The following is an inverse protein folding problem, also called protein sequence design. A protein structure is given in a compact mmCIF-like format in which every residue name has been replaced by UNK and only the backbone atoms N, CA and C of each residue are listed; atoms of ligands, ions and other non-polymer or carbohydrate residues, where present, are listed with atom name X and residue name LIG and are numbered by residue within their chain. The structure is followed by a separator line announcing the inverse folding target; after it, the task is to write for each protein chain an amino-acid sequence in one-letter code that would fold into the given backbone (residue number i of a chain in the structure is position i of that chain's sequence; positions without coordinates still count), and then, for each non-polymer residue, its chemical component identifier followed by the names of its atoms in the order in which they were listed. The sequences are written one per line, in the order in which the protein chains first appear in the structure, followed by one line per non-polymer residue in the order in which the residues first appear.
data_IF_049707990684
#
_entry.id   IF_049707990684
#
_cell.length_a   1.000
_cell.length_b   1.000
_cell.length_c   1.000
_cell.angle_alpha   90.00
_cell.angle_beta   90.00
_cell.angle_gamma   90.00
#
_symmetry.space_group_name_H-M   'P 1'
#
loop_
_entity.id
_entity.type
_entity.pdbx_description
1 polymer ?
#
# COMPACT_ATOMS: atom_id res chain seq x y z
N UNK A 1 2.61 13.73 0.46
CA UNK A 1 2.81 15.19 0.85
C UNK A 1 3.16 15.77 2.96
N UNK A 2 3.42 14.22 2.92
CA UNK A 2 3.84 14.74 4.57
C UNK A 2 5.51 13.45 4.67
N UNK A 3 5.70 13.49 5.70
CA UNK A 3 6.68 12.56 6.13
C UNK A 3 6.18 11.54 6.53
N UNK A 4 7.05 10.68 7.80
CA UNK A 4 6.99 9.84 8.85
C UNK A 4 6.63 10.11 10.53
N UNK A 5 6.05 9.14 10.86
CA UNK A 5 5.59 9.21 12.55
C UNK A 5 7.24 8.87 13.14
N UNK A 6 7.61 8.27 12.62
CA UNK A 6 9.39 8.21 13.76
C UNK A 6 9.76 10.03 13.57
N UNK A 7 9.34 10.58 12.81
CA UNK A 7 9.96 12.00 12.64
C UNK A 7 9.19 12.97 12.86
N UNK A 8 8.05 12.70 13.38
CA UNK A 8 6.38 13.41 13.87
C UNK A 8 6.54 14.48 12.40
N UNK A 9 6.50 14.06 11.51
CA UNK A 9 6.45 14.62 9.76
C UNK A 9 5.23 13.66 9.52
N UNK A 10 4.41 12.71 9.74
CA UNK A 10 3.68 12.39 9.12
C UNK A 10 2.11 13.61 9.67
N UNK A 11 1.24 13.96 9.06
CA UNK A 11 0.23 14.55 9.30
C UNK A 11 -0.97 13.82 9.80
N UNK A 12 -1.03 13.72 11.21
CA UNK A 12 -2.19 12.84 12.06
C UNK A 12 -3.45 13.88 12.48
N UNK A 13 -4.79 13.10 12.08
CA UNK A 13 -5.54 13.66 12.80
C UNK A 13 -5.98 14.20 14.36
N UNK A 14 -5.30 13.53 14.82
CA UNK A 14 -5.13 13.37 16.40
C UNK A 14 -3.88 14.12 16.69
N UNK A 15 -3.43 14.98 17.95
CA UNK A 15 -1.90 15.25 17.73
C UNK A 15 -1.32 13.04 18.31
N UNK A 16 0.11 13.81 18.26
CA UNK A 16 1.02 12.85 18.41
C UNK A 16 1.31 12.66 20.32
N UNK A 17 1.28 11.39 20.44
CA UNK A 17 0.68 11.14 21.98
C UNK A 17 2.15 11.66 23.14
N UNK A 18 2.96 11.59 22.04
CA UNK A 18 4.08 12.28 22.58
C UNK A 18 4.68 13.25 22.72
N UNK A 19 4.00 14.03 21.64
CA UNK A 19 4.06 15.44 21.79
C UNK A 19 2.76 15.94 21.50
N UNK A 20 1.79 16.25 22.12
CA UNK A 20 0.08 16.91 21.89
C UNK A 20 -0.43 18.11 21.94
N UNK A 21 1.22 18.99 22.00
CA UNK A 21 0.80 20.40 21.87
C UNK A 21 1.95 20.31 20.31
N UNK A 22 1.91 19.75 20.05
CA UNK A 22 2.61 19.87 18.33
C UNK A 22 1.68 20.15 17.55
N UNK A 23 1.80 21.14 16.31
CA UNK A 23 1.26 21.32 15.67
C UNK A 23 1.20 20.39 13.94
N UNK A 24 -0.14 20.04 13.44
CA UNK A 24 0.15 19.61 11.91
C UNK A 24 1.49 20.15 11.38
N UNK A 25 2.09 19.68 10.82
CA UNK A 25 3.51 20.33 10.11
C UNK A 25 3.28 19.46 8.22
N UNK A 26 2.44 20.02 7.93
CA UNK A 26 2.21 19.49 6.18
C UNK A 26 3.40 19.85 5.82
N UNK A 27 4.47 18.95 5.51
CA UNK A 27 5.50 19.43 3.97
C UNK A 27 5.08 19.95 2.97
N UNK A 28 4.06 19.62 2.34
CA UNK A 28 3.48 21.10 1.15
C UNK A 28 2.17 21.39 1.28
N UNK A 29 1.62 22.44 1.38
CA UNK A 29 0.02 23.45 2.23
C UNK A 29 -0.47 22.51 1.49
N UNK A 30 -1.81 22.05 2.08
CA UNK A 30 -3.32 21.94 1.41
C UNK A 30 -3.48 22.24 0.44
N UNK A 31 -3.84 23.49 0.40
CA UNK A 31 -4.36 24.60 -0.93
C UNK A 31 -3.16 23.71 -2.52
N UNK A 32 -2.60 23.71 -2.78
CA UNK A 32 -1.22 23.09 -3.27
C UNK A 32 -1.35 22.32 -3.85
N UNK A 33 -1.68 21.16 -2.89
CA UNK A 33 -2.07 19.75 -3.21
C UNK A 33 -3.73 19.43 -3.87
N UNK A 34 -4.98 20.45 -3.29
CA UNK A 34 -5.88 20.44 -4.06
C UNK A 34 -5.88 21.48 -5.16
N UNK A 35 -5.10 22.12 -5.88
CA UNK A 35 -5.24 22.58 -6.77
C UNK A 35 -4.31 21.84 -7.53
N UNK A 36 -3.05 21.14 -7.27
CA UNK A 36 -2.88 20.24 -8.36
C UNK A 36 -3.32 19.46 -8.45
N UNK A 37 -4.26 18.57 -7.94
CA UNK A 37 -5.31 17.55 -7.99
C UNK A 37 -6.12 17.94 -8.75
N UNK A 38 -7.08 18.97 -8.80
CA UNK A 38 -7.82 19.57 -9.63
C UNK A 38 -6.94 20.13 -11.08
N UNK A 39 -6.30 20.43 -11.41
CA UNK A 39 -5.56 20.73 -12.39
C UNK A 39 -4.95 19.76 -13.42
N UNK A 40 -4.68 18.52 -12.68
CA UNK A 40 -4.16 16.85 -13.07
C UNK A 40 -5.93 16.82 -13.43
N UNK A 41 -6.90 16.42 -12.77
CA UNK A 41 -7.74 15.55 -13.26
C UNK A 41 -8.55 16.88 -14.44
N UNK A 42 -8.72 18.08 -14.57
CA UNK A 42 -8.72 18.82 -15.96
C UNK A 42 -8.46 18.54 -17.03
N UNK A 43 -7.18 17.96 -16.73
CA UNK A 43 -6.02 17.31 -18.27
C UNK A 43 -5.99 16.24 -17.90
N UNK A 44 -6.57 15.19 -17.45
CA UNK A 44 -6.61 13.69 -17.74
C UNK A 44 -5.35 13.69 -17.14
N UNK A 45 -4.26 14.37 -16.36
CA UNK A 45 -3.57 13.24 -15.91
C UNK A 45 -3.37 12.67 -14.62
N UNK A 46 -2.76 11.18 -14.61
CA UNK A 46 -3.02 10.82 -13.13
C UNK A 46 -2.14 11.62 -12.39
N UNK A 47 -2.42 11.06 -10.74
CA UNK A 47 -1.96 11.47 -9.82
C UNK A 47 -1.49 10.83 -8.45
N UNK A 48 -0.63 10.63 -7.99
CA UNK A 48 0.48 10.02 -7.19
C UNK A 48 0.68 10.33 -5.99
N UNK A 49 0.21 10.45 -4.79
CA UNK A 49 0.93 11.35 -3.90
C UNK A 49 0.64 10.50 -2.52
N UNK A 50 2.10 10.84 -1.66
CA UNK A 50 2.73 10.31 -0.30
C UNK A 50 2.24 10.76 0.52
N UNK A 51 1.17 9.45 1.30
CA UNK A 51 0.18 9.92 2.45
C UNK A 51 0.54 9.00 3.68
N UNK A 52 0.98 9.42 4.49
CA UNK A 52 1.24 8.32 5.70
C UNK A 52 0.48 8.39 6.74
N UNK A 53 0.02 9.89 7.08
CA UNK A 53 -0.86 10.17 8.11
C UNK A 53 -2.13 10.28 7.41
N UNK A 54 -2.99 9.99 8.36
CA UNK A 54 -4.56 9.95 8.16
C UNK A 54 -4.67 10.61 7.94
N UNK A 55 -4.45 12.46 8.60
CA UNK A 55 -5.04 13.52 8.40
C UNK A 55 -4.40 13.92 6.30
N UNK A 56 -3.38 13.61 6.03
CA UNK A 56 -2.94 13.40 4.71
C UNK A 56 -3.53 12.97 3.72
N UNK A 57 -4.37 11.14 4.03
CA UNK A 57 -4.94 10.50 3.35
C UNK A 57 -6.50 11.54 3.16
N UNK A 58 -6.70 11.96 4.26
CA UNK A 58 -8.53 12.69 4.53
C UNK A 58 -7.72 14.30 3.60
N UNK A 59 -7.55 14.85 3.74
CA UNK A 59 -6.34 15.91 2.43
C UNK A 59 -6.69 15.81 0.98
N UNK A 60 -6.10 14.34 0.65
CA UNK A 60 -5.79 13.83 -0.55
C UNK A 60 -7.29 13.36 -1.11
N UNK A 61 -8.41 12.62 -0.58
CA UNK A 61 -9.07 12.05 -0.67
C UNK A 61 -10.46 13.72 -0.83
N UNK A 62 -10.44 14.24 -0.35
CA UNK A 62 -11.26 15.58 -0.66
C UNK A 62 -10.47 16.35 -1.62
N UNK A 63 -9.58 16.56 -1.79
CA UNK A 63 -8.94 17.15 -3.31
C UNK A 63 -9.23 16.27 -4.59
N UNK A 64 -9.15 15.05 -4.30
CA UNK A 64 -10.13 13.95 -5.42
C UNK A 64 -11.08 14.09 -5.39
N UNK A 65 -12.33 14.63 -4.62
CA UNK A 65 -13.54 14.32 -4.12
C UNK A 65 -13.98 15.99 -5.06
N UNK A 66 -13.46 16.87 -4.48
CA UNK A 66 -13.38 18.35 -5.35
C UNK A 66 -12.92 17.94 -6.72
N UNK A 67 -12.38 17.52 -7.20
CA UNK A 67 -11.97 17.76 -8.56
C UNK A 67 -12.70 16.44 -9.66
N UNK A 68 -12.83 15.62 -9.20
CA UNK A 68 -14.04 15.03 -9.71
C UNK A 68 -15.37 15.70 -9.98
N UNK A 69 -15.81 15.96 -8.57
CA UNK A 69 -17.41 17.42 -9.17
C UNK A 69 -16.89 18.29 -10.23
N UNK A 70 -16.07 18.63 -10.47
CA UNK A 70 -15.54 19.31 -11.12
C UNK A 70 -15.40 19.07 -12.41
N UNK A 71 -14.63 17.95 -12.88
CA UNK A 71 -14.49 17.22 -13.99
C UNK A 71 -14.99 15.88 -13.83
N UNK A 72 -16.08 15.56 -13.69
CA UNK A 72 -16.54 14.19 -13.77
C UNK A 72 -16.23 13.06 -14.79
N UNK A 73 -16.19 13.84 -16.12
CA UNK A 73 -15.78 12.90 -17.45
C UNK A 73 -14.15 12.81 -17.70
N UNK A 74 -13.50 13.45 -16.75
CA UNK A 74 -12.08 13.38 -16.68
C UNK A 74 -11.39 11.40 -16.41
N UNK A 75 -11.02 11.01 -16.87
CA UNK A 75 -9.88 9.58 -17.54
C UNK A 75 -8.82 9.57 -16.21
N UNK A 76 -8.67 10.73 -15.61
CA UNK A 76 -7.64 10.58 -14.64
C UNK A 76 -7.70 9.38 -13.62
N UNK A 77 -6.52 8.66 -13.26
CA UNK A 77 -6.29 8.16 -12.15
C UNK A 77 -5.84 8.46 -11.11
N UNK A 78 -6.24 8.14 -9.82
CA UNK A 78 -5.64 8.71 -8.33
C UNK A 78 -4.80 7.45 -7.70
N UNK A 79 -3.62 7.97 -7.16
CA UNK A 79 -3.31 7.10 -6.02
C UNK A 79 -2.97 7.70 -4.67
N UNK A 80 -3.15 7.35 -3.52
CA UNK A 80 -2.91 7.38 -2.29
C UNK A 80 -1.74 6.47 -1.94
N UNK A 81 -0.57 6.84 -1.73
CA UNK A 81 0.49 5.67 -1.35
C UNK A 81 1.24 5.58 0.19
N UNK A 82 1.59 5.06 0.63
CA UNK A 82 1.89 4.45 1.81
C UNK A 82 0.76 3.99 2.58
N UNK A 83 -0.01 5.34 2.90
CA UNK A 83 -1.31 4.55 3.32
C UNK A 83 -1.21 4.12 5.21
N UNK A 84 -0.31 4.57 5.96
CA UNK A 84 0.23 3.61 6.95
C UNK A 84 -1.31 3.85 7.49
N UNK A 85 -1.48 4.70 8.19
CA UNK A 85 -2.61 5.55 8.97
C UNK A 85 -3.98 5.22 8.17
N UNK A 86 -4.95 4.90 8.13
CA UNK A 86 -6.25 5.44 7.78
C UNK A 86 -7.31 5.44 8.73
N UNK A 87 -8.12 6.38 8.94
CA UNK A 87 -9.09 6.48 9.43
C UNK A 87 -10.59 5.75 8.87
N UNK A 88 -11.18 5.13 9.87
CA UNK A 88 -12.39 4.27 9.16
C UNK A 88 -13.50 5.32 8.59
N UNK A 89 -13.51 6.56 8.58
CA UNK A 89 -14.25 7.43 8.07
C UNK A 89 -13.56 7.62 6.67
N UNK A 90 -12.68 7.36 6.22
CA UNK A 90 -12.40 7.76 4.84
C UNK A 90 -11.72 6.02 3.95
N UNK A 91 -12.17 4.86 5.09
CA UNK A 91 -12.09 3.69 3.80
C UNK A 91 -12.97 3.65 2.90
N UNK A 92 -14.29 3.81 3.25
CA UNK A 92 -15.20 3.92 1.95
C UNK A 92 -14.89 4.66 0.70
N UNK A 93 -14.06 6.09 0.98
CA UNK A 93 -14.06 7.18 0.09
C UNK A 93 -12.95 6.22 -0.64
N UNK A 94 -12.20 5.17 -1.18
CA UNK A 94 -11.19 4.84 -1.74
C UNK A 94 -12.32 4.36 -3.18
N UNK A 95 -13.07 3.30 -2.75
CA UNK A 95 -14.29 3.14 -3.57
C UNK A 95 -15.02 3.61 -4.17
N UNK A 96 -15.71 4.81 -3.39
CA UNK A 96 -16.23 6.00 -3.67
C UNK A 96 -16.15 7.13 -5.08
N UNK A 97 -14.64 7.01 -4.55
CA UNK A 97 -13.37 8.05 -5.54
C UNK A 97 -12.97 7.28 -6.37
N UNK A 98 -13.31 6.12 -6.56
CA UNK A 98 -11.96 5.38 -7.82
C UNK A 98 -10.31 5.20 -7.14
N UNK A 99 -10.15 6.06 -6.30
CA UNK A 99 -8.66 6.23 -5.51
C UNK A 99 -8.23 5.06 -5.36
N UNK A 100 -6.90 4.73 -5.96
CA UNK A 100 -5.77 3.19 -5.51
C UNK A 100 -5.30 3.52 -4.11
N UNK A 101 -5.42 3.06 -3.46
CA UNK A 101 -4.68 2.40 -2.33
C UNK A 101 -3.07 1.71 -2.76
N UNK A 102 -2.27 2.33 -2.49
CA UNK A 102 -0.79 1.83 -2.66
C UNK A 102 -0.01 1.50 -1.01
N UNK A 103 0.35 0.45 -1.16
CA UNK A 103 1.01 -0.02 0.07
C UNK A 103 2.29 -0.63 0.01
N UNK A 104 3.03 -0.51 0.68
CA UNK A 104 4.47 -1.50 1.26
C UNK A 104 4.01 -2.35 2.20
N UNK A 105 3.46 -3.17 1.74
CA UNK A 105 2.73 -4.43 2.41
C UNK A 105 4.05 -4.93 3.27
N UNK A 106 5.35 -5.25 3.07
CA UNK A 106 5.85 -5.54 3.53
C UNK A 106 6.37 -4.96 4.94
N UNK A 107 5.97 -3.67 5.16
CA UNK A 107 6.24 -2.73 6.25
C UNK A 107 4.90 -3.15 7.29
N UNK A 108 3.94 -4.13 7.11
CA UNK A 108 3.29 -4.49 7.79
C UNK A 108 3.15 -5.90 8.97
N UNK A 109 4.43 -5.04 9.77
CA UNK A 109 5.26 -6.46 10.15
C UNK A 109 5.02 -6.22 12.06
N UNK A 110 4.73 -7.04 13.07
CA UNK A 110 5.35 -6.76 13.90
C UNK A 110 6.61 -6.80 14.63
N UNK A 111 7.43 -5.58 13.95
CA UNK A 111 8.54 -5.41 14.29
C UNK A 111 8.96 -4.64 15.34
N UNK A 112 10.37 -4.63 16.20
CA UNK A 112 11.07 -4.37 16.82
C UNK A 112 10.33 -2.51 17.01
N UNK A 113 9.64 -2.00 15.64
CA UNK A 113 9.64 -0.70 16.00
C UNK A 113 8.09 -0.22 16.10
N UNK A 114 7.50 -1.34 16.12
CA UNK A 114 5.92 -1.23 16.33
C UNK A 114 5.72 -0.62 18.31
N UNK A 115 6.43 -1.06 18.63
CA UNK A 115 6.54 -0.06 20.20
C UNK A 115 6.30 1.24 20.28
N UNK A 116 7.70 1.88 19.27
CA UNK A 116 7.82 2.90 19.43
C UNK A 116 7.05 4.51 18.94
N UNK A 117 6.46 3.17 17.59
CA UNK A 117 5.59 4.18 16.68
C UNK A 117 4.04 3.98 17.74
N UNK A 118 3.93 3.40 18.33
CA UNK A 118 2.29 3.51 19.25
C UNK A 118 2.87 4.39 20.52
N UNK A 119 3.58 4.52 21.05
CA UNK A 119 4.23 5.49 22.00
C UNK A 119 4.16 7.16 21.09
N UNK A 120 4.59 7.03 19.84
CA UNK A 120 4.61 7.94 19.05
C UNK A 120 3.16 8.74 18.75
N UNK A 121 2.18 7.70 18.52
CA UNK A 121 1.37 8.22 17.65
C UNK A 121 0.00 7.60 18.83
N UNK A 122 -0.01 7.08 19.65
CA UNK A 122 -1.03 6.30 20.53
C UNK A 122 -1.45 4.81 19.79
N UNK A 123 -1.35 4.03 21.36
CA UNK A 123 -1.55 2.41 20.80
C UNK A 123 -3.05 2.27 20.57
N UNK A 124 -4.23 3.16 20.38
CA UNK A 124 -5.43 3.22 19.68
C UNK A 124 -5.42 3.16 18.36
N UNK A 125 -4.73 4.51 17.43
CA UNK A 125 -4.20 5.18 16.15
C UNK A 125 -3.30 3.83 15.71
N UNK A 126 -2.13 3.31 16.47
CA UNK A 126 -1.32 2.27 16.20
C UNK A 126 -1.47 0.69 15.77
N UNK A 127 -2.48 0.59 16.70
CA UNK A 127 -3.27 -0.71 16.76
C UNK A 127 -4.41 -0.74 16.26
N UNK A 128 -5.16 0.24 15.47
CA UNK A 128 -6.66 0.17 14.67
C UNK A 128 -6.63 0.57 13.27
N UNK A 129 -5.69 1.87 12.91
CA UNK A 129 -5.85 2.36 11.86
C UNK A 129 -4.11 1.83 10.81
N UNK A 130 -3.63 0.67 11.40
CA UNK A 130 -2.33 0.89 10.28
C UNK A 130 -2.70 -0.48 8.85
N UNK A 131 -2.18 -0.18 8.30
CA UNK A 131 -2.24 -0.82 7.08
C UNK A 131 -3.62 -1.52 6.85
N UNK A 132 -4.40 -0.84 6.67
CA UNK A 132 -6.05 -0.84 6.45
C UNK A 132 -6.26 -1.63 5.44
N UNK A 133 -5.73 -2.86 4.72
CA UNK A 133 -5.74 -3.30 3.26
C UNK A 133 -6.97 -3.74 3.26
N UNK A 134 -7.50 -4.88 4.10
CA UNK A 134 -8.66 -5.41 4.12
C UNK A 134 -9.99 -5.05 4.38
N UNK A 135 -9.81 -3.82 4.72
CA UNK A 135 -11.07 -3.02 4.75
C UNK A 135 -11.15 -2.30 4.16
N UNK A 136 -10.20 -1.84 2.93
CA UNK A 136 -10.52 -0.57 1.69
C UNK A 136 -10.81 -2.23 0.48
N UNK A 137 -10.48 -3.16 0.74
CA UNK A 137 -10.86 -4.17 -0.13
C UNK A 137 -12.19 -4.74 0.15
N UNK A 138 -12.70 -5.06 1.34
CA UNK A 138 -14.18 -4.90 1.47
C UNK A 138 -14.99 -3.78 1.32
N UNK A 139 -14.52 -3.04 1.42
CA UNK A 139 -15.30 -1.57 1.00
C UNK A 139 -15.38 -1.27 -0.59
N UNK A 140 -14.84 -2.23 -1.37
CA UNK A 140 -14.94 -2.31 -3.01
C UNK A 140 -13.90 -1.84 -3.25
N UNK A 141 -12.66 -1.08 -2.61
CA UNK A 141 -11.59 -0.40 -2.89
C UNK A 141 -10.78 -0.86 -3.67
N UNK A 142 -9.73 -0.51 -3.96
CA UNK A 142 -8.56 -0.93 -4.92
C UNK A 142 -7.52 -1.32 -3.93
N UNK A 143 -6.49 -2.15 -4.42
CA UNK A 143 -5.66 -2.19 -3.41
C UNK A 143 -3.80 -2.39 -4.48
N UNK A 144 -2.80 -1.94 -4.35
CA UNK A 144 -2.09 -1.69 -5.16
C UNK A 144 -0.54 -2.27 -4.63
N UNK A 145 0.34 -2.96 -4.73
CA UNK A 145 1.47 -3.49 -3.47
C UNK A 145 2.55 -2.55 -4.57
N UNK A 146 3.64 -2.28 -3.70
CA UNK A 146 4.78 -1.95 -3.74
C UNK A 146 6.01 -2.00 -2.69
N UNK A 147 6.90 -1.80 -2.84
CA UNK A 147 8.09 -2.10 -1.95
C UNK A 147 8.85 -0.68 -1.34
N UNK A 148 8.52 0.17 -2.08
CA UNK A 148 9.34 1.47 -1.60
C UNK A 148 10.94 1.53 -1.83
N UNK A 149 11.45 0.48 -2.56
CA UNK A 149 12.49 -0.12 -2.41
C UNK A 149 13.77 0.94 -2.62
N UNK A 150 14.94 1.42 -2.13
CA UNK A 150 15.34 0.59 -0.79
C UNK A 150 14.72 1.26 0.61
N UNK A 151 14.06 2.08 0.81
CA UNK A 151 13.27 3.03 1.57
C UNK A 151 12.85 2.08 2.83
N UNK A 152 13.09 1.85 3.95
CA UNK A 152 12.44 0.76 4.63
C UNK A 152 12.20 1.23 5.77
N UNK A 153 11.24 0.46 6.51
CA UNK A 153 11.23 0.40 7.76
C UNK A 153 12.07 -1.14 8.09
N UNK A 154 11.49 -2.06 9.33
CA UNK A 154 12.48 -3.22 9.41
C UNK A 154 12.81 -4.24 8.45
N UNK A 155 11.87 -4.33 7.33
CA UNK A 155 12.03 -5.15 6.40
C UNK A 155 11.99 -4.73 4.84
N UNK A 156 13.54 -4.21 5.06
CA UNK A 156 14.06 -3.96 3.49
C UNK A 156 14.31 -4.73 2.34
N UNK A 157 13.51 -4.94 1.52
CA UNK A 157 13.23 -5.93 0.51
C UNK A 157 12.55 -5.14 -1.25
N UNK A 158 13.07 -5.64 -1.95
CA UNK A 158 12.44 -5.88 -3.87
C UNK A 158 11.39 -6.78 -4.35
N UNK A 159 12.00 -8.15 -3.29
CA UNK A 159 10.75 -9.30 -3.72
C UNK A 159 9.82 -9.16 -3.30
N UNK A 160 8.77 -9.38 -4.06
CA UNK A 160 7.56 -9.41 -4.32
C UNK A 160 6.82 -10.47 -3.28
N UNK A 161 6.94 -11.78 -3.49
CA UNK A 161 6.73 -12.22 -2.77
C UNK A 161 6.94 -12.68 -1.35
N UNK A 162 7.70 -11.08 -0.77
CA UNK A 162 7.52 -11.14 1.04
C UNK A 162 6.67 -10.09 1.10
N UNK A 163 6.35 -8.72 0.16
CA UNK A 163 5.14 -8.50 0.09
C UNK A 163 4.01 -8.59 0.23
N UNK A 164 3.89 -9.87 -0.43
CA UNK A 164 2.17 -10.96 -0.67
C UNK A 164 2.65 -11.84 0.46
N UNK A 165 3.34 -12.63 0.97
CA UNK A 165 3.36 -13.21 2.45
C UNK A 165 3.11 -12.22 3.46
N UNK A 166 3.61 -10.86 3.33
CA UNK A 166 3.72 -10.14 4.82
C UNK A 166 1.89 -9.69 4.72
N UNK A 167 1.52 -9.36 3.46
CA UNK A 167 0.21 -8.96 3.09
C UNK A 167 -1.44 -10.19 3.45
N UNK A 168 -0.42 -10.92 3.32
CA UNK A 168 -1.61 -12.97 3.53
C UNK A 168 -1.16 -12.65 5.37
N UNK A 169 -0.28 -12.59 5.60
CA UNK A 169 0.02 -12.59 7.34
C UNK A 169 -0.29 -12.00 8.56
N UNK A 170 0.58 -10.66 8.13
CA UNK A 170 0.94 -9.45 8.74
C UNK A 170 2.21 -9.81 9.48
N UNK A 171 2.69 -11.21 9.74
CA UNK A 171 3.64 -11.35 10.75
C UNK A 171 5.39 -11.27 9.68
N UNK A 172 6.23 -11.13 10.82
CA UNK A 172 7.63 -10.69 10.35
C UNK A 172 8.34 -12.16 9.58
N UNK A 173 8.74 -11.74 8.75
CA UNK A 173 9.12 -12.52 7.72
C UNK A 173 10.37 -13.80 7.84
N UNK A 174 10.65 -15.00 7.66
CA UNK A 174 11.67 -15.78 8.66
C UNK A 174 13.14 -15.48 8.28
N UNK A 175 13.42 -14.49 7.48
CA UNK A 175 14.80 -13.72 7.28
C UNK A 175 14.87 -12.78 8.35
N UNK A 176 13.95 -11.98 8.98
CA UNK A 176 13.98 -11.13 9.68
C UNK A 176 14.00 -11.36 11.27
N UNK A 177 14.02 -12.45 11.63
CA UNK A 177 13.41 -12.92 12.95
C UNK A 177 12.28 -13.18 13.34
N UNK A 178 12.34 -13.16 14.58
CA UNK A 178 10.91 -13.74 15.10
C UNK A 178 10.01 -12.73 15.51
N UNK A 179 8.94 -12.54 15.62
CA UNK A 179 8.31 -11.52 16.56
C UNK A 179 8.37 -11.58 17.98
N UNK A 180 8.66 -10.60 18.50
CA UNK A 180 9.10 -9.78 19.79
C UNK A 180 7.45 -9.45 20.39
N UNK A 181 7.00 -9.44 20.17
CA UNK A 181 5.11 -8.70 21.09
C UNK A 181 4.24 -9.28 20.60
N UNK A 182 3.85 -10.06 19.29
CA UNK A 182 2.92 -10.31 18.94
C UNK A 182 3.10 -11.25 17.48
N UNK A 183 1.63 -11.92 17.46
CA UNK A 183 2.88 -12.75 16.08
C UNK A 183 2.31 -12.48 14.55
N UNK A 184 0.88 -11.59 15.04
CA UNK A 184 0.40 -11.12 13.52
C UNK A 184 0.40 -9.14 14.18
N UNK A 185 0.75 -8.79 13.02
CA UNK A 185 0.57 -6.92 13.65
C UNK A 185 -0.96 -6.41 13.58
N UNK A 186 -1.45 -5.87 14.75
CA UNK A 186 -2.61 -5.52 15.23
C UNK A 186 -2.99 -4.40 13.94
N UNK A 187 -4.46 -4.13 13.29
CA UNK A 187 -5.53 -4.99 13.42
C UNK A 187 -5.32 -6.49 12.50
N UNK A 188 -5.36 -7.88 13.44
CA UNK A 188 -5.35 -9.03 12.53
C UNK A 188 -6.00 -9.69 11.76
N UNK A 189 -7.11 -8.47 11.90
CA UNK A 189 -8.43 -9.09 10.60
C UNK A 189 -7.98 -8.19 9.49
N UNK A 190 -6.71 -7.21 9.30
CA UNK A 190 -6.50 -6.64 7.97
C UNK A 190 -5.62 -7.78 7.20
N UNK A 191 -5.39 -8.90 7.51
CA UNK A 191 -4.68 -9.63 6.60
C UNK A 191 -6.15 -10.10 5.34
N UNK A 192 -5.51 -9.79 3.70
CA UNK A 192 -6.11 -10.20 2.77
C UNK A 192 -5.61 -11.83 2.69
N UNK A 193 -6.83 -11.89 1.34
CA UNK A 193 -6.25 -13.71 0.66
C UNK A 193 -5.29 -13.45 0.32
N UNK A 194 -4.17 -14.59 -0.22
CA UNK A 194 -3.36 -14.89 -1.62
C UNK A 194 -4.14 -14.51 -2.71
N UNK A 195 -5.47 -14.83 -3.31
CA UNK A 195 -6.09 -14.07 -4.50
C UNK A 195 -5.91 -12.49 -4.58
N UNK A 196 -6.32 -11.89 -3.46
CA UNK A 196 -6.25 -10.55 -3.25
C UNK A 196 -5.00 -10.01 -2.98
N UNK A 197 -4.18 -10.75 -2.53
CA UNK A 197 -2.10 -10.24 -2.58
C UNK A 197 -1.93 -10.27 -3.86
N UNK A 198 -2.00 -11.46 -4.57
CA UNK A 198 -1.74 -11.55 -5.86
C UNK A 198 -2.46 -10.32 -6.93
N UNK A 199 -3.60 -10.64 -6.95
CA UNK A 199 -3.82 -9.31 -8.00
C UNK A 199 -3.79 -7.75 -7.25
N UNK A 200 -3.62 -7.47 -6.43
CA UNK A 200 -2.88 -6.17 -5.72
C UNK A 200 -1.34 -6.27 -6.07
N UNK A 201 -0.40 -7.19 -6.74
CA UNK A 201 0.73 -7.26 -6.77
C UNK A 201 0.80 -7.10 -8.23
N UNK A 202 -0.04 -7.37 -9.06
CA UNK A 202 -0.18 -7.97 -10.43
C UNK A 202 -0.99 -6.67 -11.25
N UNK A 203 -2.18 -7.26 -11.57
CA UNK A 203 -3.38 -6.49 -12.38
C UNK A 203 -3.83 -5.07 -11.63
N UNK A 204 -3.73 -5.04 -10.68
CA UNK A 204 -3.82 -3.83 -9.68
C UNK A 204 -2.75 -2.24 -9.68
N UNK A 205 -1.55 -3.01 -9.55
CA UNK A 205 -0.63 -2.40 -10.14
C UNK A 205 -0.54 -1.96 -11.47
N UNK A 206 -0.57 -3.02 -12.53
CA UNK A 206 -0.71 -2.50 -14.10
C UNK A 206 -1.36 -1.46 -13.55
N UNK A 207 -2.79 -1.48 -12.87
CA UNK A 207 -3.79 -0.22 -13.72
C UNK A 207 -3.11 0.93 -13.06
N UNK A 208 -2.56 1.31 -11.76
CA UNK A 208 -2.08 2.18 -11.54
C UNK A 208 -0.84 2.59 -12.21
N UNK A 209 -0.12 2.23 -13.45
CA UNK A 209 0.49 2.38 -14.26
C UNK A 209 0.36 2.59 -15.52
N UNK A 210 -1.02 2.56 -15.66
CA UNK A 210 -1.62 2.54 -17.12
C UNK A 210 -1.29 1.80 -17.92
N UNK A 211 -1.28 0.38 -17.42
CA UNK A 211 -0.17 -0.71 -18.31
C UNK A 211 -1.60 -1.72 -17.89
N UNK A 212 -2.83 -2.01 -17.38
CA UNK A 212 -3.19 -2.91 -17.19
C UNK A 212 -4.33 -3.40 -18.57
N UNK A 213 -4.33 -2.94 -19.32
CA UNK A 213 -4.30 -3.78 -21.25
C UNK A 213 -3.22 -4.44 -21.36
N UNK A 214 -2.29 -4.10 -21.18
CA UNK A 214 -1.12 -4.75 -21.35
C UNK A 214 -0.55 -5.99 -20.86
N UNK A 215 -0.07 -5.43 -19.43
CA UNK A 215 0.39 -6.40 -18.81
C UNK A 215 -0.20 -6.61 -17.25
N UNK A 216 -0.02 -7.09 -16.08
CA UNK A 216 -0.20 -7.80 -15.02
C UNK A 216 -1.47 -8.83 -15.07
N UNK A 217 -1.90 -9.65 -15.98
CA UNK A 217 -2.64 -10.79 -15.85
C UNK A 217 -1.97 -11.84 -17.43
N UNK A 218 -2.46 -13.28 -16.99
CA UNK A 218 -2.32 -13.70 -18.27
C UNK A 218 -3.56 -13.94 -19.37
N UNK A 219 -3.52 -13.08 -20.31
CA UNK A 219 -4.80 -13.47 -21.00
C UNK A 219 -4.06 -13.00 -22.66
N UNK A 220 -4.92 -13.55 -23.60
CA UNK A 220 -4.47 -13.01 -25.12
C UNK A 220 -4.52 -11.73 -25.36
N UNK A 221 -3.54 -11.89 -26.27
CA UNK A 221 -3.27 -9.93 -26.11
C UNK A 221 -2.43 -9.13 -25.51
N UNK A 222 -2.02 -9.63 -24.48
CA UNK A 222 -1.23 -9.06 -23.41
C UNK A 222 0.17 -9.38 -23.98
N UNK A 223 1.42 -8.96 -22.92
CA UNK A 223 2.34 -8.94 -22.92
C UNK A 223 2.69 -10.33 -22.53
N UNK A 224 3.81 -11.66 -22.50
CA UNK A 224 4.18 -12.65 -21.98
C UNK A 224 4.71 -12.13 -20.92
N UNK A 225 4.98 -11.71 -20.27
CA UNK A 225 5.31 -11.05 -18.67
C UNK A 225 4.90 -11.88 -17.78
N UNK A 226 5.72 -12.80 -17.57
CA UNK A 226 5.12 -14.05 -16.79
C UNK A 226 5.99 -14.15 -15.33
N UNK A 227 5.93 -15.42 -14.35
CA UNK A 227 6.96 -15.67 -13.63
C UNK A 227 6.38 -17.47 -13.10
N UNK A 228 7.53 -18.08 -13.48
CA UNK A 228 7.03 -19.90 -12.61
C UNK A 228 7.75 -20.20 -11.72
N UNK A 229 7.15 -20.28 -10.25
CA UNK A 229 7.34 -20.58 -9.19
C UNK A 229 7.68 -21.87 -9.04
N UNK A 230 8.20 -22.47 -7.98
CA UNK A 230 8.90 -23.54 -7.36
C UNK A 230 7.48 -24.87 -6.86
N UNK A 231 6.71 -24.01 -6.28
CA UNK A 231 5.54 -24.19 -5.65
C UNK A 231 3.92 -24.03 -6.37
N UNK A 232 2.89 -24.32 -5.83
CA UNK A 232 1.86 -23.59 -6.08
C UNK A 232 1.25 -22.96 -4.75
N UNK A 233 1.04 -21.62 -4.59
CA UNK A 233 1.42 -21.26 -3.16
C UNK A 233 0.08 -21.02 -2.75
N UNK A 234 -1.24 -21.97 -3.79
CA UNK A 234 -2.43 -22.00 -2.94
C UNK A 234 -1.89 -23.48 -2.18
N UNK A 235 -1.27 -24.62 -2.25
CA UNK A 235 -0.91 -25.38 -1.61
C UNK A 235 0.16 -25.77 -0.54
N UNK A 236 0.57 -24.34 -0.28
CA UNK A 236 1.95 -24.30 0.78
C UNK A 236 0.93 -23.28 2.19
N UNK A 237 1.63 -23.57 3.27
CA UNK A 237 1.24 -22.36 4.36
C UNK A 237 1.65 -20.69 3.93
N UNK A 238 0.61 -19.94 4.23
CA UNK A 238 0.93 -18.98 3.99
C UNK A 238 2.39 -18.05 4.42
N UNK A 239 2.42 -19.39 5.42
CA UNK A 239 4.56 -18.80 6.12
C UNK A 239 5.71 -19.41 5.11
N UNK A 240 5.25 -19.69 4.24
CA UNK A 240 6.31 -20.15 3.22
C UNK A 240 6.60 -19.56 1.77
N UNK A 241 5.40 -18.85 1.77
CA UNK A 241 5.33 -17.82 0.29
C UNK A 241 6.85 -17.26 0.24
N UNK A 242 7.43 -16.35 0.83
CA UNK A 242 8.32 -15.53 0.61
C UNK A 242 9.94 -16.13 0.22
N UNK A 243 10.04 -17.77 0.47
CA UNK A 243 11.05 -18.36 0.59
C UNK A 243 10.63 -19.94 -1.18
N UNK A 244 9.50 -19.17 -1.23
CA UNK A 244 9.34 -19.88 -2.88
C UNK A 244 10.27 -19.25 -3.78
N UNK A 245 11.01 -20.25 -4.65
CA UNK A 245 11.68 -19.92 -5.27
C UNK A 245 11.13 -20.00 -6.63
N UNK A 246 11.50 -18.76 -7.31
CA UNK A 246 11.39 -18.46 -8.54
C UNK A 246 12.12 -19.58 -10.06
N UNK A 247 11.19 -20.08 -10.52
CA UNK A 247 12.25 -20.92 -11.63
C UNK A 247 12.49 -20.60 -12.87
N UNK A 248 11.28 -19.78 -13.39
CA UNK A 248 11.70 -19.03 -14.60
C UNK A 248 10.91 -17.23 -14.55
N UNK A 249 11.58 -16.60 -15.13
CA UNK A 249 11.20 -15.37 -15.59
C UNK A 249 11.11 -15.07 -17.10
N UNK A 250 10.19 -14.14 -17.09
CA UNK A 250 9.87 -13.92 -18.91
C UNK A 250 8.87 -12.34 -19.28
N UNK A 251 9.65 -11.69 -19.80
CA UNK A 251 9.49 -10.20 -20.20
C UNK A 251 9.27 -10.26 -21.53
N UNK A 252 8.22 -9.88 -21.89
CA UNK A 252 7.37 -9.58 -23.45
C UNK A 252 8.32 -10.87 -24.13
N UNK A 253 7.60 -11.97 -23.85
CA UNK A 253 8.16 -13.23 -24.29
C UNK A 253 9.42 -13.65 -24.58
N UNK A 254 10.48 -12.91 -23.45
CA UNK A 254 11.98 -13.37 -23.25
C UNK A 254 12.29 -13.77 -22.35
N UNK A 255 12.99 -14.97 -22.04
CA UNK A 255 13.29 -15.51 -20.41
C UNK A 255 14.02 -14.74 -20.03
N UNK A 256 14.41 -14.08 -18.97
CA UNK A 256 15.30 -13.49 -18.38
C UNK A 256 15.99 -13.78 -17.32
N UNK A 257 14.96 -15.02 -16.65
CA UNK A 257 15.82 -15.59 -15.31
C UNK A 257 15.36 -17.29 -15.82
N UNK A 258 15.90 -18.07 -15.66
CA UNK A 258 15.71 -19.60 -15.53
C UNK A 258 16.71 -20.31 -14.53
N UNK A 259 16.08 -20.64 -13.58
CA UNK A 259 17.32 -21.54 -12.39
C UNK A 259 17.18 -23.06 -13.58
N UNK A 260 18.89 -23.14 -13.26
CA UNK A 260 19.11 -24.16 -13.68
C UNK A 260 18.89 -25.97 -13.18
#
# INVERSE_FOLDING_TARGET
FDGGESQHTAVMLQPYADEPDALPDYQVDEKLVKAAVLKAQAKGVDTHAHNYGDATVRTYLDAVEAARKAYPDSPSRHTSSHNLFVSDQDIPRFAALNVTMQSSAQWATPDPTMKRTAGIVGEDVAFREQFRHNSVLKAGGRLALGTDWPAAGYAVTYRPLDSIQVAVTRAILPQYGKDQFTPVLPPGDECITLDQALKAATIDSAYVLGLEDRIGSLEVGKLADLVVLEKDLHKIQASDISTTKVKLTMMNGKITHQEQ
#
